data_IF_852765151710
#
_entry.id   IF_852765151710
#
_cell.length_a   1.000
_cell.length_b   1.000
_cell.length_c   1.000
_cell.angle_alpha   90.00
_cell.angle_beta   90.00
_cell.angle_gamma   90.00
#
_symmetry.space_group_name_H-M   'P 1'
#
loop_
_entity.id
_entity.type
_entity.pdbx_description
1 polymer ?
#
# COMPACT_ATOMS: atom_id res chain seq x y z
N UNK A 1 -38.44 17.58 -48.37
CA UNK A 1 -37.67 18.57 -46.81
C UNK A 1 -38.41 17.24 -45.79
N UNK A 2 -37.54 16.85 -45.01
CA UNK A 2 -37.77 15.94 -43.85
C UNK A 2 -37.63 17.44 -42.62
N UNK A 3 -38.97 17.74 -41.99
CA UNK A 3 -38.81 18.22 -40.87
C UNK A 3 -38.42 17.42 -39.69
N UNK A 4 -37.65 17.76 -39.53
CA UNK A 4 -36.82 17.14 -38.19
C UNK A 4 -37.34 16.86 -37.13
N UNK A 5 -38.55 16.79 -36.40
CA UNK A 5 -39.31 17.23 -35.36
C UNK A 5 -38.01 17.90 -33.84
N UNK A 6 -38.49 18.84 -33.06
CA UNK A 6 -37.94 19.31 -32.85
C UNK A 6 -37.00 18.50 -31.20
N UNK A 7 -38.25 17.61 -31.00
CA UNK A 7 -37.96 16.48 -29.97
C UNK A 7 -37.04 15.30 -30.45
N UNK A 8 -36.55 15.19 -31.86
CA UNK A 8 -35.71 14.15 -32.40
C UNK A 8 -34.41 14.65 -32.09
N UNK A 9 -34.06 16.28 -32.53
CA UNK A 9 -32.77 16.65 -32.33
C UNK A 9 -32.39 16.66 -30.60
N UNK A 10 -33.70 17.28 -29.89
CA UNK A 10 -32.94 17.39 -28.32
C UNK A 10 -32.76 15.88 -27.77
N UNK A 11 -33.35 14.61 -28.15
CA UNK A 11 -32.93 13.25 -27.77
C UNK A 11 -31.91 13.28 -28.38
N UNK A 12 -31.28 13.58 -29.38
CA UNK A 12 -30.11 13.16 -30.06
C UNK A 12 -28.69 13.82 -29.19
N UNK A 13 -28.76 15.34 -29.43
CA UNK A 13 -27.97 15.95 -28.54
C UNK A 13 -27.80 15.74 -26.79
N UNK A 14 -28.95 15.46 -26.28
CA UNK A 14 -28.96 14.55 -25.00
C UNK A 14 -27.76 13.51 -24.63
N UNK A 15 -28.31 12.34 -25.62
CA UNK A 15 -27.93 11.40 -25.74
C UNK A 15 -26.15 11.57 -26.12
N UNK A 16 -25.33 12.44 -26.93
CA UNK A 16 -24.45 13.14 -27.04
C UNK A 16 -23.61 13.76 -25.98
N UNK A 17 -24.23 14.51 -25.15
CA UNK A 17 -24.10 14.94 -23.72
C UNK A 17 -23.93 13.98 -22.98
N UNK A 18 -24.77 12.96 -22.26
CA UNK A 18 -24.64 12.23 -21.48
C UNK A 18 -23.08 11.10 -21.98
N UNK A 19 -23.08 10.41 -23.09
CA UNK A 19 -22.30 9.96 -23.27
C UNK A 19 -20.94 10.50 -23.14
N UNK A 20 -20.58 11.92 -23.46
CA UNK A 20 -19.46 12.69 -23.15
C UNK A 20 -19.39 12.64 -21.34
N UNK A 21 -20.45 13.49 -21.00
CA UNK A 21 -20.32 13.28 -19.23
C UNK A 21 -19.69 11.82 -19.12
N UNK A 22 -20.35 10.44 -19.08
CA UNK A 22 -20.11 9.61 -18.96
C UNK A 22 -18.66 8.99 -19.17
N UNK A 23 -17.87 9.57 -20.63
CA UNK A 23 -16.45 9.24 -20.63
C UNK A 23 -15.56 9.81 -19.77
N UNK A 24 -15.90 11.48 -19.47
CA UNK A 24 -15.35 12.00 -18.51
C UNK A 24 -15.76 11.63 -17.05
N UNK A 25 -16.38 11.12 -16.40
CA UNK A 25 -16.29 10.51 -15.48
C UNK A 25 -15.82 9.32 -15.18
N UNK A 26 -15.79 8.04 -16.03
CA UNK A 26 -15.04 7.29 -16.42
C UNK A 26 -13.34 7.29 -15.82
N UNK A 27 -12.96 8.93 -17.01
CA UNK A 27 -11.68 9.15 -17.04
C UNK A 27 -11.30 9.63 -15.45
N UNK A 28 -11.91 10.59 -14.78
CA UNK A 28 -11.46 10.76 -13.66
C UNK A 28 -11.71 9.64 -12.69
N UNK A 29 -12.44 8.61 -12.75
CA UNK A 29 -12.82 8.02 -11.85
C UNK A 29 -11.31 6.24 -12.43
N UNK A 30 -10.84 6.52 -13.38
CA UNK A 30 -9.59 5.59 -13.41
C UNK A 30 -8.15 6.53 -12.80
N UNK A 31 -7.81 8.09 -13.13
CA UNK A 31 -7.35 8.29 -12.85
C UNK A 31 -7.17 8.80 -11.09
N UNK A 32 -8.36 8.91 -10.28
CA UNK A 32 -8.66 8.41 -9.41
C UNK A 32 -7.57 7.29 -8.36
N UNK A 33 -8.45 6.42 -9.26
CA UNK A 33 -7.81 5.03 -8.30
C UNK A 33 -6.63 5.08 -8.95
N UNK A 34 -5.67 5.29 -10.53
CA UNK A 34 -4.61 5.37 -10.31
C UNK A 34 -4.16 5.87 -9.40
N UNK A 35 -4.30 7.07 -8.80
CA UNK A 35 -3.15 8.04 -7.56
C UNK A 35 -3.73 6.99 -6.85
N UNK A 36 -5.00 6.58 -6.21
CA UNK A 36 -4.75 6.09 -4.92
C UNK A 36 -4.53 5.03 -5.09
N UNK A 37 -3.66 4.05 -6.26
CA UNK A 37 -3.03 2.79 -5.75
C UNK A 37 -1.58 2.64 -5.98
N UNK A 38 -1.21 4.20 -6.78
CA UNK A 38 0.48 4.24 -6.74
C UNK A 38 0.93 5.55 -6.02
N UNK A 39 0.39 6.02 -5.61
CA UNK A 39 0.30 7.29 -4.62
C UNK A 39 0.80 6.69 -3.72
N UNK A 40 2.31 7.59 -2.85
CA UNK A 40 3.53 7.69 -1.98
C UNK A 40 2.82 8.68 -1.04
N UNK A 41 1.96 8.31 0.19
CA UNK A 41 1.67 9.60 1.01
C UNK A 41 3.01 10.05 2.20
N UNK A 42 3.78 8.69 2.29
CA UNK A 42 4.90 9.27 3.04
C UNK A 42 5.85 7.83 2.55
N UNK A 43 7.16 8.68 2.83
CA UNK A 43 8.46 7.50 3.46
C UNK A 43 9.22 7.63 3.80
N UNK A 44 9.70 6.65 4.94
CA UNK A 44 10.65 6.72 5.65
C UNK A 44 11.05 5.61 6.09
N UNK A 45 12.14 5.35 7.20
CA UNK A 45 13.20 4.32 7.61
C UNK A 45 12.72 4.04 9.11
N UNK A 46 12.57 2.37 9.62
CA UNK A 46 12.84 2.51 11.03
C UNK A 46 13.68 1.03 10.96
N UNK A 47 14.42 1.53 12.78
CA UNK A 47 15.08 0.83 12.72
C UNK A 47 14.62 0.08 13.99
N UNK A 48 14.71 -2.14 13.80
CA UNK A 48 14.53 -2.55 14.62
C UNK A 48 14.75 -4.12 14.62
N UNK A 49 14.51 -5.08 15.17
CA UNK A 49 14.24 -6.49 14.79
C UNK A 49 13.08 -6.96 14.19
N UNK A 50 12.91 -7.90 13.08
CA UNK A 50 11.69 -8.20 12.46
C UNK A 50 11.11 -9.68 13.65
N UNK A 51 10.40 -9.48 13.50
CA UNK A 51 9.86 -10.45 14.72
C UNK A 51 9.12 -11.81 13.76
N UNK A 52 8.24 -11.25 12.55
CA UNK A 52 8.37 -12.43 11.64
C UNK A 52 7.40 -11.59 10.46
N UNK A 53 8.07 -13.17 9.49
CA UNK A 53 7.07 -12.61 8.10
C UNK A 53 6.40 -13.71 8.20
N UNK A 54 5.00 -13.35 7.30
CA UNK A 54 4.28 -14.54 7.11
C UNK A 54 2.72 -13.83 5.84
N UNK A 55 2.55 -14.94 5.25
CA UNK A 55 1.83 -14.81 4.11
C UNK A 55 0.41 -14.75 4.51
N UNK A 56 -0.32 -14.56 4.57
CA UNK A 56 -1.78 -13.77 5.20
C UNK A 56 -2.89 -14.13 3.71
N UNK A 57 -4.37 -14.60 3.94
CA UNK A 57 -5.17 -14.66 3.26
C UNK A 57 -5.83 -16.00 2.74
N UNK A 58 -7.03 -15.91 2.30
CA UNK A 58 -7.44 -17.43 1.85
C UNK A 58 -7.90 -17.13 0.14
N UNK A 59 -8.37 -16.25 -0.66
CA UNK A 59 -8.50 -15.94 -1.62
C UNK A 59 -7.43 -15.18 -2.23
N UNK A 60 -7.04 -14.11 -1.57
CA UNK A 60 -6.28 -13.13 -2.20
C UNK A 60 -4.78 -13.28 -1.00
N UNK A 61 -3.99 -13.79 -1.35
CA UNK A 61 -2.64 -13.69 -0.74
C UNK A 61 -1.43 -12.50 -0.40
N UNK A 62 -0.97 -12.25 0.90
CA UNK A 62 -1.02 -11.25 1.22
C UNK A 62 0.39 -11.58 1.92
N UNK A 63 1.48 -10.75 1.72
CA UNK A 63 2.77 -10.82 2.66
C UNK A 63 2.99 -9.68 3.67
N UNK A 64 2.68 -10.00 5.12
CA UNK A 64 2.69 -9.08 6.24
C UNK A 64 3.50 -9.70 6.85
N UNK A 65 4.26 -8.51 7.49
CA UNK A 65 5.81 -8.33 8.45
C UNK A 65 5.29 -7.97 10.01
N UNK A 66 6.25 -7.98 10.80
CA UNK A 66 6.05 -7.59 12.00
C UNK A 66 7.25 -6.86 11.98
N UNK A 67 7.65 -5.92 12.89
CA UNK A 67 8.73 -5.07 13.49
C UNK A 67 8.93 -4.64 14.87
N UNK A 68 9.93 -4.97 15.62
CA UNK A 68 10.01 -4.42 17.10
C UNK A 68 10.52 -3.23 16.74
N UNK A 69 9.85 -1.94 17.51
CA UNK A 69 10.81 -0.61 16.93
C UNK A 69 11.37 -0.70 18.55
N UNK A 70 12.84 -0.84 18.56
CA UNK A 70 13.66 -0.63 19.97
C UNK A 70 13.77 0.47 19.71
N UNK A 71 13.26 1.01 20.73
CA UNK A 71 13.21 3.11 21.30
C UNK A 71 14.33 2.97 21.97
N UNK A 72 15.52 3.39 21.43
CA UNK A 72 16.35 3.68 22.09
C UNK A 72 16.59 5.01 23.16
N UNK A 73 17.09 4.98 24.13
CA UNK A 73 16.68 5.49 25.59
C UNK A 73 15.28 5.31 26.20
N UNK A 74 15.18 3.91 26.58
CA UNK A 74 13.98 3.64 27.71
C UNK A 74 14.61 4.07 28.69
N UNK A 75 14.51 5.33 29.29
CA UNK A 75 15.10 6.14 31.29
C UNK A 75 14.80 4.23 31.71
N UNK A 76 15.86 4.27 32.62
CA UNK A 76 16.09 3.47 33.22
C UNK A 76 15.55 2.24 34.15
N UNK A 77 13.90 2.89 34.25
CA UNK A 77 12.81 2.54 35.30
C UNK A 77 11.25 2.66 34.92
N UNK A 78 11.04 2.56 33.42
CA UNK A 78 9.80 2.42 32.87
C UNK A 78 9.74 0.93 31.78
N UNK A 79 9.21 -0.05 32.15
CA UNK A 79 9.16 -1.41 31.24
C UNK A 79 9.36 -0.77 29.76
N UNK A 80 10.22 -1.25 28.85
CA UNK A 80 10.13 -1.11 27.52
C UNK A 80 8.74 -1.77 26.76
N UNK A 81 7.81 -0.43 26.45
CA UNK A 81 6.75 -1.06 25.85
C UNK A 81 7.07 -0.91 24.33
N UNK A 82 8.21 -2.32 24.13
CA UNK A 82 8.20 -2.82 23.18
C UNK A 82 7.34 -2.72 22.03
N UNK A 83 7.05 -1.30 21.42
CA UNK A 83 6.08 -0.48 19.76
C UNK A 83 6.66 -1.57 18.88
N UNK A 84 5.70 -2.55 18.27
CA UNK A 84 5.79 -3.34 17.44
C UNK A 84 4.58 -2.65 16.59
N UNK A 85 5.38 -3.11 15.09
CA UNK A 85 4.52 -2.29 13.41
C UNK A 85 4.42 -2.98 13.16
N UNK A 86 2.88 -3.70 12.49
CA UNK A 86 2.51 -4.03 11.44
C UNK A 86 2.96 -3.44 10.09
N UNK A 87 3.55 -4.34 8.78
CA UNK A 87 3.71 -3.88 7.28
C UNK A 87 3.67 -4.94 6.65
N UNK A 88 2.95 -4.25 5.72
CA UNK A 88 3.07 -4.93 4.30
C UNK A 88 4.05 -5.08 3.61
N UNK A 89 4.30 -6.15 2.61
CA UNK A 89 5.31 -6.39 1.59
C UNK A 89 4.43 -6.98 -0.05
N UNK A 90 5.40 -5.96 -0.97
CA UNK A 90 4.34 -6.11 -2.21
C UNK A 90 4.64 -7.88 -2.60
N UNK A 91 3.90 -8.21 -3.20
CA UNK A 91 4.11 -10.10 -3.44
C UNK A 91 5.10 -10.12 -4.78
N UNK A 92 5.03 -9.09 -5.69
CA UNK A 92 5.96 -9.06 -6.32
C UNK A 92 7.29 -9.17 -5.99
N UNK A 93 7.57 -8.80 -4.90
CA UNK A 93 8.97 -8.64 -4.21
C UNK A 93 9.44 -9.80 -3.70
N UNK A 94 9.50 -10.70 -4.14
CA UNK A 94 10.13 -12.45 -3.58
C UNK A 94 11.58 -11.93 -3.00
N UNK A 95 12.61 -11.20 -3.84
CA UNK A 95 13.72 -10.96 -3.06
C UNK A 95 13.51 -10.10 -1.91
N UNK A 96 12.88 -9.61 -1.35
CA UNK A 96 12.66 -8.81 -0.54
C UNK A 96 12.05 -9.63 0.43
N UNK A 97 10.90 -10.34 0.34
CA UNK A 97 10.59 -11.47 0.72
C UNK A 97 11.20 -12.22 2.04
N UNK A 98 12.46 -12.64 1.04
CA UNK A 98 13.05 -14.03 1.34
C UNK A 98 13.76 -13.36 2.16
N UNK A 99 14.47 -11.91 2.04
CA UNK A 99 15.65 -11.17 3.16
C UNK A 99 15.14 -11.04 3.80
N UNK A 100 13.56 -10.35 3.97
CA UNK A 100 13.47 -10.44 5.48
C UNK A 100 13.27 -11.19 6.49
N UNK A 101 12.39 -12.81 5.93
CA UNK A 101 12.53 -13.93 5.94
C UNK A 101 13.99 -14.42 7.02
N UNK A 102 14.74 -14.47 6.43
CA UNK A 102 16.23 -13.87 6.99
C UNK A 102 16.40 -13.69 8.03
N UNK A 103 16.43 -12.44 8.14
CA UNK A 103 16.45 -11.27 8.63
C UNK A 103 15.57 -11.65 10.56
N UNK A 104 14.49 -12.38 9.90
CA UNK A 104 13.32 -12.36 11.11
C UNK A 104 14.34 -13.73 11.69
N UNK A 105 14.26 -14.54 10.83
CA UNK A 105 14.88 -16.22 11.70
C UNK A 105 16.79 -15.86 12.28
N UNK A 106 17.32 -14.77 12.06
CA UNK A 106 18.81 -14.18 12.51
C UNK A 106 18.02 -13.84 13.68
N UNK A 107 17.50 -12.61 13.94
CA UNK A 107 16.89 -11.80 14.94
C UNK A 107 17.73 -10.36 14.43
N UNK A 108 19.14 -10.38 13.75
CA UNK A 108 19.39 -9.12 13.44
C UNK A 108 18.80 -7.76 13.68
N UNK A 109 19.36 -6.56 14.42
CA UNK A 109 18.98 -5.70 14.26
C UNK A 109 19.11 -4.78 12.41
N UNK A 110 17.79 -4.31 12.11
CA UNK A 110 17.74 -3.85 10.71
C UNK A 110 17.22 -2.40 10.43
N UNK A 111 17.40 -1.75 9.67
CA UNK A 111 16.70 -0.46 8.94
C UNK A 111 15.76 -1.19 7.96
N UNK A 112 14.58 -1.22 7.86
CA UNK A 112 13.50 -1.18 7.47
C UNK A 112 12.89 -0.08 6.74
N UNK A 113 13.26 0.63 5.18
CA UNK A 113 12.81 1.19 4.56
C UNK A 113 11.31 0.72 3.90
N UNK A 114 10.02 2.07 4.42
CA UNK A 114 8.63 1.90 3.85
C UNK A 114 8.34 2.83 3.25
N UNK A 115 6.97 3.12 2.44
CA UNK A 115 6.24 3.65 1.89
C UNK A 115 4.86 3.97 2.66
N UNK A 116 3.65 4.63 3.16
CA UNK A 116 2.87 4.75 3.06
C UNK A 116 2.34 5.39 1.52
N UNK A 117 0.92 4.21 1.68
CA UNK A 117 -0.08 4.22 0.63
C UNK A 117 -1.24 5.14 1.08
N UNK A 118 -1.88 6.24 0.21
CA UNK A 118 -2.79 6.40 -0.06
C UNK A 118 -4.17 5.75 0.94
N UNK A 119 -4.48 5.10 0.15
CA UNK A 119 -5.44 3.79 0.06
C UNK A 119 -4.81 2.83 0.56
N UNK A 120 -5.93 1.46 1.69
CA UNK A 120 -5.43 -0.01 1.58
C UNK A 120 -6.37 -0.39 0.76
N UNK A 121 -5.83 -1.62 0.13
CA UNK A 121 -6.34 -2.37 -0.67
C UNK A 121 -6.23 -3.86 -0.21
N UNK A 122 -7.82 -4.58 -0.20
CA UNK A 122 -7.51 -6.24 0.88
C UNK A 122 -6.75 -7.24 0.01
N UNK A 123 -6.63 -6.94 -1.29
CA UNK A 123 -5.84 -7.78 -2.18
C UNK A 123 -4.06 -7.62 -2.07
N UNK A 124 -3.63 -6.36 -1.61
CA UNK A 124 -2.19 -5.91 -1.94
C UNK A 124 -1.70 -6.31 -0.24
N UNK A 125 -2.75 -5.63 0.43
CA UNK A 125 -1.78 -5.84 2.19
C UNK A 125 -3.24 -5.60 2.95
N UNK A 126 -2.49 -5.95 4.27
CA UNK A 126 -3.29 -5.71 5.57
C UNK A 126 -3.25 -4.02 6.10
N UNK A 127 -2.07 -3.63 5.38
CA UNK A 127 -1.40 -2.90 6.38
C UNK A 127 -1.51 -1.37 4.78
N UNK A 128 -1.16 0.21 5.41
CA UNK A 128 -1.24 1.17 4.28
C UNK A 128 0.28 0.95 4.24
N UNK A 129 1.36 0.63 5.18
CA UNK A 129 2.58 0.47 5.04
C UNK A 129 3.41 -0.81 4.21
N UNK A 130 3.96 -0.63 3.01
CA UNK A 130 4.91 -1.30 2.48
C UNK A 130 6.49 -1.11 2.26
N UNK A 131 6.82 -2.25 3.09
CA UNK A 131 8.15 -2.19 3.02
C UNK A 131 9.04 -2.69 1.68
N UNK A 132 10.00 -1.68 1.59
CA UNK A 132 10.43 -1.37 0.15
C UNK A 132 12.00 -1.87 -0.01
N UNK A 133 12.81 -2.13 0.86
CA UNK A 133 13.90 -2.39 1.24
C UNK A 133 14.63 -2.88 2.89
N UNK A 134 15.42 -3.66 2.81
CA UNK A 134 15.67 -4.04 4.44
C UNK A 134 17.20 -3.62 3.95
N UNK A 135 18.09 -3.02 5.55
CA UNK A 135 19.17 -3.11 5.59
C UNK A 135 19.87 -3.38 6.46
N UNK A 136 20.64 -4.51 6.89
CA UNK A 136 21.41 -5.25 7.61
C UNK A 136 22.27 -4.23 8.41
N UNK A 137 22.28 -4.16 9.78
CA UNK A 137 22.83 -3.17 10.35
C UNK A 137 24.36 -3.91 11.13
N UNK A 138 24.58 -5.15 10.96
CA UNK A 138 25.30 -5.72 11.75
C UNK A 138 26.38 -6.79 10.40
N UNK A 139 27.61 -6.48 10.03
CA UNK A 139 28.68 -6.62 10.14
C UNK A 139 29.97 -6.01 10.43
#
# INVERSE_FOLDING_TARGET
METQTFGQRVKRTSKKVLRTFTIILVLIMVVSFGFLYWGIYEDGVMAGKILRVSEKGMMFKTYEGKINLETFGALRDTSPIAESFDFSIEKSDEALIKELQDVALTGERVNLYFVKRYSKFFWRGDTKYFATRVERLGR
#
